data_IF_423785918449
#
_entry.id   IF_423785918449
#
_cell.length_a   1.000
_cell.length_b   1.000
_cell.length_c   1.000
_cell.angle_alpha   90.00
_cell.angle_beta   90.00
_cell.angle_gamma   90.00
#
_symmetry.space_group_name_H-M   'P 1'
#
loop_
_entity.id
_entity.type
_entity.pdbx_description
1 polymer ?
#
# COMPACT_ATOMS: atom_id res chain seq x y z
N UNK A 1 -12.89 -44.02 -14.89
CA UNK A 1 -12.53 -43.22 -13.45
C UNK A 1 -11.15 -43.23 -13.16
N UNK A 2 -10.27 -42.15 -13.45
CA UNK A 2 -8.62 -42.43 -13.51
C UNK A 2 -9.13 -41.11 -12.02
N UNK A 3 -8.23 -41.64 -11.21
CA UNK A 3 -7.46 -40.77 -10.41
C UNK A 3 -6.47 -39.74 -10.60
N UNK A 4 -6.75 -38.63 -11.38
CA UNK A 4 -5.77 -37.62 -11.37
C UNK A 4 -5.04 -37.43 -10.11
N UNK A 5 -3.39 -38.13 -9.63
CA UNK A 5 -2.89 -37.53 -8.42
C UNK A 5 -2.02 -36.61 -8.66
N UNK A 6 -1.93 -36.03 -7.71
CA UNK A 6 -1.63 -34.25 -7.33
C UNK A 6 0.08 -34.87 -7.01
N UNK A 7 1.50 -34.29 -8.09
CA UNK A 7 2.61 -34.50 -8.28
C UNK A 7 3.05 -33.91 -6.31
N UNK A 8 3.22 -34.43 -5.44
CA UNK A 8 3.94 -34.65 -4.33
C UNK A 8 4.79 -33.36 -4.53
N UNK A 9 4.77 -32.42 -3.82
CA UNK A 9 6.10 -31.68 -3.71
C UNK A 9 7.59 -32.52 -2.85
N UNK A 10 8.53 -32.41 -3.58
CA UNK A 10 9.18 -33.41 -2.52
C UNK A 10 10.24 -32.56 -1.98
N UNK A 11 10.18 -32.86 -0.53
CA UNK A 11 11.29 -32.65 0.71
C UNK A 11 12.63 -31.37 -0.23
N UNK A 12 13.26 -31.80 -1.06
CA UNK A 12 14.27 -31.43 -1.78
C UNK A 12 13.98 -29.88 -2.32
N UNK A 13 12.57 -29.36 -2.69
CA UNK A 13 12.23 -28.52 -2.95
C UNK A 13 11.75 -27.61 -1.71
N UNK A 14 11.27 -28.12 -0.92
CA UNK A 14 10.85 -27.15 0.61
C UNK A 14 12.53 -27.21 0.93
N UNK A 15 13.74 -27.94 1.29
CA UNK A 15 14.86 -27.41 1.28
C UNK A 15 15.27 -26.11 0.48
N UNK A 16 15.41 -25.99 -0.86
CA UNK A 16 16.13 -24.98 -1.42
C UNK A 16 15.08 -23.68 -1.62
N UNK A 17 13.86 -23.62 -1.18
CA UNK A 17 13.13 -22.61 -0.80
C UNK A 17 13.78 -21.66 0.31
N UNK A 18 14.08 -22.68 1.71
CA UNK A 18 14.11 -22.54 3.08
C UNK A 18 15.69 -22.03 2.47
N UNK A 19 16.69 -22.54 1.93
CA UNK A 19 17.83 -21.98 2.06
C UNK A 19 18.00 -20.80 1.13
N UNK A 20 17.36 -20.31 -0.12
CA UNK A 20 17.17 -19.14 -0.99
C UNK A 20 16.28 -17.98 0.39
N UNK A 21 15.69 -18.10 0.83
CA UNK A 21 15.17 -17.69 2.38
C UNK A 21 16.20 -17.07 3.34
N UNK A 22 16.80 -18.07 3.45
CA UNK A 22 17.82 -17.91 4.66
C UNK A 22 19.21 -16.91 4.15
N UNK A 23 19.29 -17.02 2.38
CA UNK A 23 20.17 -16.27 1.83
C UNK A 23 19.40 -14.57 1.48
N UNK A 24 18.28 -14.98 1.34
CA UNK A 24 18.05 -13.50 1.25
C UNK A 24 17.69 -12.66 2.44
N UNK A 25 17.14 -13.23 3.83
CA UNK A 25 17.52 -12.69 4.39
C UNK A 25 18.78 -12.44 5.47
N UNK A 26 19.58 -12.89 4.95
CA UNK A 26 20.95 -12.56 5.46
C UNK A 26 21.72 -11.58 4.58
N UNK A 27 21.25 -11.45 3.49
CA UNK A 27 21.39 -10.57 2.19
C UNK A 27 21.40 -9.48 3.13
N UNK A 28 19.73 -9.05 3.34
CA UNK A 28 18.91 -7.99 3.97
C UNK A 28 19.60 -7.54 5.59
N UNK A 29 20.10 -8.27 5.86
CA UNK A 29 20.86 -8.03 7.20
C UNK A 29 22.14 -7.28 6.95
N UNK A 30 22.77 -8.00 5.93
CA UNK A 30 23.97 -7.22 5.61
C UNK A 30 24.03 -5.52 5.02
N UNK A 31 22.98 -6.13 3.79
CA UNK A 31 22.59 -4.66 3.29
C UNK A 31 22.07 -3.34 4.35
N UNK A 32 21.31 -3.82 5.51
CA UNK A 32 20.94 -3.11 6.59
C UNK A 32 21.87 -2.77 7.65
N UNK A 33 23.00 -3.53 7.71
CA UNK A 33 24.12 -3.10 8.16
C UNK A 33 25.38 -2.07 7.77
N UNK A 34 25.01 -2.43 6.64
CA UNK A 34 26.16 -1.00 5.16
C UNK A 34 25.47 -0.23 5.36
N UNK A 35 23.99 0.06 5.36
CA UNK A 35 23.37 1.08 4.88
C UNK A 35 23.25 2.18 6.38
N UNK A 36 23.35 0.90 8.01
CA UNK A 36 23.83 1.74 9.42
C UNK A 36 24.94 2.41 9.09
N UNK A 37 26.46 1.43 8.44
CA UNK A 37 27.81 2.25 8.90
C UNK A 37 27.75 3.64 8.01
N UNK A 38 27.27 3.73 7.25
CA UNK A 38 27.41 5.31 5.97
C UNK A 38 26.28 5.91 6.53
N UNK A 39 25.46 5.66 7.45
CA UNK A 39 24.32 6.59 8.18
C UNK A 39 25.44 7.38 9.26
N UNK A 40 25.66 6.25 9.85
CA UNK A 40 26.27 6.79 11.30
C UNK A 40 27.52 7.56 11.29
N UNK A 41 28.75 7.46 9.89
CA UNK A 41 29.72 8.28 9.33
C UNK A 41 29.04 9.74 9.30
N UNK A 42 27.86 9.90 8.70
CA UNK A 42 27.22 11.08 7.88
C UNK A 42 26.49 12.08 9.29
N UNK A 43 25.93 11.25 10.10
CA UNK A 43 25.55 12.05 11.30
C UNK A 43 26.11 12.53 12.30
N UNK A 44 27.25 11.50 12.64
CA UNK A 44 28.28 11.76 13.47
C UNK A 44 29.06 13.21 13.10
N UNK A 45 29.35 13.45 11.71
CA UNK A 45 30.26 14.72 11.09
C UNK A 45 29.23 15.75 11.57
N UNK A 46 27.92 15.51 11.43
CA UNK A 46 26.90 16.92 11.60
C UNK A 46 26.83 16.80 13.32
N UNK A 47 26.68 16.06 13.73
CA UNK A 47 26.36 16.29 15.36
C UNK A 47 27.77 16.39 16.14
N UNK A 48 29.34 16.47 15.67
CA UNK A 48 30.49 17.31 16.15
C UNK A 48 30.57 18.64 16.15
N UNK A 49 29.87 19.09 15.42
CA UNK A 49 29.86 20.51 14.77
C UNK A 49 28.65 21.39 16.14
N UNK A 50 27.63 20.37 16.99
CA UNK A 50 27.02 20.79 18.06
C UNK A 50 28.04 20.89 19.20
N UNK A 51 28.07 22.23 19.87
CA UNK A 51 29.17 22.54 20.68
C UNK A 51 28.16 22.62 22.39
N UNK A 52 26.71 23.17 22.22
CA UNK A 52 25.69 23.56 23.30
C UNK A 52 25.15 22.41 23.77
N UNK A 53 25.02 22.22 24.60
CA UNK A 53 23.63 21.48 25.40
C UNK A 53 22.24 21.63 24.90
N UNK A 54 21.89 22.83 24.24
CA UNK A 54 21.06 22.93 24.05
C UNK A 54 20.69 23.48 22.41
N UNK A 55 20.22 22.77 21.89
CA UNK A 55 19.80 23.22 20.15
C UNK A 55 19.41 24.77 19.75
N UNK A 56 20.10 25.24 19.06
CA UNK A 56 19.26 26.79 18.97
C UNK A 56 18.41 26.25 17.77
N UNK A 57 17.67 27.36 17.21
CA UNK A 57 17.06 27.49 16.00
C UNK A 57 17.82 27.56 14.50
N UNK A 58 19.12 28.02 14.97
CA UNK A 58 20.05 28.09 13.30
C UNK A 58 20.78 26.82 13.54
N UNK A 59 21.11 26.22 14.66
CA UNK A 59 22.12 25.19 14.49
C UNK A 59 20.61 23.67 13.45
N UNK A 60 19.67 23.85 14.70
CA UNK A 60 18.30 22.89 13.90
C UNK A 60 18.05 23.03 12.32
N UNK A 61 17.99 24.46 11.24
CA UNK A 61 18.06 24.63 10.45
C UNK A 61 19.13 23.78 9.66
N UNK A 62 20.24 24.38 9.70
CA UNK A 62 21.64 23.55 9.60
C UNK A 62 21.41 21.67 9.29
N UNK A 63 20.74 21.85 10.32
CA UNK A 63 21.07 20.01 10.77
C UNK A 63 19.62 19.57 9.57
N UNK A 64 18.45 19.78 9.62
CA UNK A 64 17.42 19.35 8.89
C UNK A 64 17.20 19.72 7.25
N UNK A 65 18.27 20.92 6.81
CA UNK A 65 18.26 21.01 5.68
C UNK A 65 19.45 19.48 4.93
N UNK A 66 19.97 19.07 5.73
CA UNK A 66 20.81 17.97 5.48
C UNK A 66 19.63 16.92 4.85
N UNK A 67 18.85 16.67 6.37
CA UNK A 67 17.48 15.74 6.76
C UNK A 67 16.16 16.29 5.34
N UNK A 68 16.36 17.28 5.14
CA UNK A 68 15.77 17.72 3.73
C UNK A 68 16.15 17.20 2.31
N UNK A 69 17.32 17.28 2.11
CA UNK A 69 17.40 17.18 1.22
C UNK A 69 17.43 15.16 0.68
N UNK A 70 17.62 14.35 2.02
CA UNK A 70 17.66 12.97 1.88
C UNK A 70 16.14 12.86 1.75
N UNK A 71 15.27 13.14 2.80
CA UNK A 71 13.86 12.93 2.51
C UNK A 71 13.58 13.31 0.64
N UNK A 72 13.70 14.34 0.82
CA UNK A 72 13.01 14.95 -0.86
C UNK A 72 13.96 13.54 -1.93
N UNK A 73 15.47 13.22 -1.88
CA UNK A 73 15.61 12.39 -2.88
C UNK A 73 15.33 10.83 -2.49
N UNK A 74 14.62 10.29 -1.43
CA UNK A 74 14.11 9.66 -1.52
C UNK A 74 12.41 9.46 -1.38
N UNK A 75 12.16 10.52 -2.36
CA UNK A 75 10.85 10.94 -3.25
C UNK A 75 9.67 10.83 -1.99
N UNK A 76 9.90 11.84 -1.01
CA UNK A 76 8.99 12.04 0.07
C UNK A 76 8.77 13.72 -0.43
N UNK A 77 6.88 13.65 -0.39
CA UNK A 77 6.46 15.01 -0.77
C UNK A 77 6.82 16.05 -0.13
N UNK A 78 6.92 17.32 -0.48
CA UNK A 78 7.39 19.17 0.37
C UNK A 78 6.61 18.72 1.55
N UNK A 79 4.98 18.42 2.05
CA UNK A 79 4.47 18.83 2.55
C UNK A 79 4.71 17.95 3.78
N UNK A 80 5.41 17.19 3.63
CA UNK A 80 5.26 15.74 4.28
C UNK A 80 7.02 16.24 5.16
N UNK A 81 8.02 16.49 4.19
CA UNK A 81 9.14 17.49 4.68
C UNK A 81 9.07 18.35 5.85
N UNK A 82 8.09 19.22 5.26
CA UNK A 82 7.43 20.51 6.40
C UNK A 82 7.38 20.14 7.17
N UNK A 83 6.22 18.91 7.79
CA UNK A 83 5.48 18.45 8.41
C UNK A 83 6.53 18.03 9.74
N UNK A 84 7.59 17.08 8.60
CA UNK A 84 8.65 16.18 9.70
C UNK A 84 9.59 17.52 10.65
N UNK A 85 9.58 18.72 9.62
CA UNK A 85 10.51 19.95 10.32
C UNK A 85 9.57 20.49 11.48
N UNK A 86 8.57 20.65 10.88
CA UNK A 86 7.44 21.00 12.59
C UNK A 86 7.91 20.12 13.38
N UNK A 87 7.48 19.48 13.45
CA UNK A 87 7.74 18.25 14.72
C UNK A 87 9.02 18.10 15.22
N UNK A 88 9.83 18.02 14.63
CA UNK A 88 11.21 17.93 14.98
C UNK A 88 11.79 19.52 15.41
N UNK A 89 11.37 20.26 15.24
CA UNK A 89 11.73 21.72 15.47
C UNK A 89 11.16 21.66 17.52
N UNK A 90 9.80 21.73 17.26
CA UNK A 90 9.14 21.25 18.10
C UNK A 90 9.88 20.84 19.83
N UNK A 91 10.43 18.77 19.17
CA UNK A 91 10.88 18.59 19.93
C UNK A 91 12.41 18.84 20.19
N UNK A 92 13.04 19.36 19.25
CA UNK A 92 14.53 19.55 19.93
C UNK A 92 15.11 20.80 20.05
N UNK A 93 14.44 21.78 19.80
CA UNK A 93 15.16 23.49 19.69
C UNK A 93 14.68 23.84 21.06
N UNK A 94 15.23 24.26 21.28
CA UNK A 94 15.36 25.31 23.13
C UNK A 94 15.69 24.14 24.15
N UNK A 95 15.60 22.67 23.42
CA UNK A 95 15.93 21.74 24.76
C UNK A 95 16.71 20.94 25.26
N UNK A 96 17.20 21.34 26.27
CA UNK A 96 18.37 20.73 26.84
C UNK A 96 18.93 19.08 26.80
N UNK A 97 19.74 18.93 25.92
CA UNK A 97 20.26 17.53 25.40
C UNK A 97 21.90 17.43 25.81
N UNK A 98 21.90 16.03 26.12
CA UNK A 98 23.35 15.49 26.76
C UNK A 98 24.24 15.42 25.26
N UNK A 99 25.25 15.61 25.04
CA UNK A 99 26.20 15.97 24.00
C UNK A 99 25.88 14.18 23.46
N UNK A 100 25.75 13.28 24.04
CA UNK A 100 26.23 11.77 23.77
C UNK A 100 24.45 11.09 23.69
N UNK A 101 23.65 12.32 23.68
CA UNK A 101 22.57 11.54 23.26
C UNK A 101 21.87 12.73 22.23
N UNK A 102 22.41 13.41 21.80
CA UNK A 102 22.06 14.34 20.54
C UNK A 102 21.13 13.44 19.40
N UNK A 103 22.34 12.30 19.10
CA UNK A 103 21.74 11.47 18.01
C UNK A 103 20.68 10.76 18.15
N UNK A 104 20.59 10.04 19.27
CA UNK A 104 20.13 8.60 19.94
C UNK A 104 18.53 10.04 19.75
N UNK A 105 18.62 11.13 20.28
CA UNK A 105 16.85 12.09 20.32
C UNK A 105 16.20 12.25 19.28
N UNK A 106 17.03 12.74 18.34
CA UNK A 106 16.83 13.21 17.36
C UNK A 106 16.14 12.03 16.06
N UNK A 107 17.02 10.76 16.15
CA UNK A 107 16.62 9.32 15.73
C UNK A 107 15.13 9.02 16.18
N UNK A 108 14.95 9.11 17.82
CA UNK A 108 14.03 8.90 18.24
C UNK A 108 12.44 9.75 17.62
N UNK A 109 12.64 11.14 17.88
CA UNK A 109 11.53 11.75 17.42
C UNK A 109 11.13 11.93 16.11
N UNK A 110 12.28 11.71 15.04
CA UNK A 110 12.33 11.23 13.47
C UNK A 110 11.53 10.62 13.52
N UNK A 111 11.32 8.83 14.29
CA UNK A 111 10.90 7.52 14.21
C UNK A 111 9.63 7.84 14.92
N UNK A 112 9.40 8.57 16.07
CA UNK A 112 7.92 8.98 16.33
C UNK A 112 7.20 9.55 15.53
N UNK A 113 7.92 11.12 14.76
CA UNK A 113 7.27 11.47 13.26
C UNK A 113 6.57 10.68 12.77
N UNK A 114 7.60 10.24 12.18
CA UNK A 114 7.27 8.95 11.06
C UNK A 114 6.04 8.08 11.32
N UNK A 115 5.79 7.59 12.96
CA UNK A 115 4.89 6.83 12.99
C UNK A 115 3.57 7.45 13.31
N UNK A 116 3.68 8.53 14.03
CA UNK A 116 2.69 9.50 13.89
C UNK A 116 1.76 9.75 12.21
N UNK A 117 2.27 10.00 11.22
CA UNK A 117 1.95 9.76 9.97
C UNK A 117 1.60 8.95 9.36
N UNK A 118 2.36 8.03 10.02
CA UNK A 118 1.39 6.58 9.38
C UNK A 118 0.70 5.55 9.87
N UNK A 119 -0.46 5.83 9.44
CA UNK A 119 -1.92 5.01 10.03
C UNK A 119 -1.80 3.84 9.99
N UNK A 120 -2.18 3.31 11.37
CA UNK A 120 -2.22 1.80 11.28
C UNK A 120 -3.68 1.28 10.56
N UNK A 121 -3.25 -0.06 9.52
CA UNK A 121 -4.66 -0.70 8.99
C UNK A 121 -5.25 -1.28 9.46
N UNK A 122 -7.26 -1.38 10.01
CA UNK A 122 -7.78 -2.03 10.86
C UNK A 122 -7.51 -3.60 10.31
N UNK A 123 -7.36 -4.22 11.08
CA UNK A 123 -7.35 -6.02 10.76
C UNK A 123 -8.76 -6.53 9.60
N UNK A 124 -8.26 -6.75 8.62
CA UNK A 124 -9.40 -6.65 7.18
C UNK A 124 -10.46 -7.84 7.67
N UNK A 125 -9.51 -8.95 8.43
CA UNK A 125 -10.63 -10.19 8.05
C UNK A 125 -11.49 -9.68 9.40
N UNK A 126 -11.05 -9.21 10.19
CA UNK A 126 -11.28 -8.55 11.88
C UNK A 126 -12.78 -7.85 11.12
N UNK A 127 -12.69 -7.09 10.53
CA UNK A 127 -14.00 -6.21 9.50
C UNK A 127 -15.07 -7.09 8.81
N UNK A 128 -14.58 -8.04 7.63
CA UNK A 128 -14.99 -9.14 7.21
C UNK A 128 -16.60 -9.91 8.01
N UNK A 129 -15.36 -10.24 9.25
CA UNK A 129 -16.32 -10.85 10.62
C UNK A 129 -17.24 -10.30 10.74
N UNK A 130 -16.79 -9.22 11.64
CA UNK A 130 -17.89 -7.95 12.45
C UNK A 130 -19.13 -7.59 11.16
N UNK A 131 -19.18 -7.55 9.85
CA UNK A 131 -19.98 -6.98 9.04
C UNK A 131 -21.11 -7.85 9.10
N UNK A 132 -22.65 -8.14 9.37
CA UNK A 132 -23.65 -8.80 8.67
C UNK A 132 -23.69 -8.96 7.28
N UNK A 133 -23.97 -9.69 6.50
CA UNK A 133 -23.94 -9.93 5.88
C UNK A 133 -22.66 -9.84 4.06
N UNK A 134 -22.82 -9.05 3.07
CA UNK A 134 -21.67 -9.25 2.16
C UNK A 134 -20.95 -7.88 2.32
N UNK A 135 -19.93 -8.39 2.29
CA UNK A 135 -18.36 -7.53 2.55
C UNK A 135 -18.10 -6.93 0.77
N UNK A 136 -18.20 -6.00 1.04
CA UNK A 136 -17.98 -5.56 -0.31
C UNK A 136 -16.22 -4.37 -0.89
N UNK A 137 -15.39 -4.96 -1.16
CA UNK A 137 -14.25 -4.12 -1.88
C UNK A 137 -14.35 -3.63 -3.03
N UNK A 138 -13.74 -2.48 -3.35
CA UNK A 138 -13.70 -1.95 -4.30
C UNK A 138 -12.25 -1.56 -4.44
N UNK A 139 -11.50 -1.97 -5.40
CA UNK A 139 -9.99 -1.79 -6.05
C UNK A 139 -10.37 -0.38 -7.31
N UNK A 140 -9.27 0.53 -7.21
CA UNK A 140 -9.78 1.89 -7.39
C UNK A 140 -7.93 2.01 -8.23
N UNK A 141 -7.45 2.45 -9.16
CA UNK A 141 -5.73 2.97 -9.35
C UNK A 141 -6.11 2.74 -10.90
N UNK A 142 -4.78 3.53 -11.43
CA UNK A 142 -4.42 3.50 -12.88
C UNK A 142 -4.14 1.87 -13.28
N UNK A 143 -3.96 2.24 -14.67
CA UNK A 143 -3.80 0.88 -15.23
C UNK A 143 -1.90 0.46 -15.13
N UNK A 144 -1.58 -0.93 -14.59
CA UNK A 144 -0.66 -1.02 -14.47
C UNK A 144 -0.31 -1.22 -12.82
N UNK A 145 -0.92 -0.36 -12.26
CA UNK A 145 -0.69 -0.32 -10.91
C UNK A 145 -1.03 -1.59 -9.53
N UNK A 146 -1.00 -2.86 -10.27
CA UNK A 146 -1.15 -3.87 -9.99
C UNK A 146 -2.54 -4.11 -9.26
N UNK A 147 -3.71 -3.78 -9.14
CA UNK A 147 -5.23 -4.09 -8.97
C UNK A 147 -5.48 -5.49 -9.15
N UNK A 148 -5.43 -5.88 -10.35
CA UNK A 148 -5.70 -7.42 -10.59
C UNK A 148 -4.64 -8.29 -10.05
N UNK A 149 -3.34 -8.07 -9.55
CA UNK A 149 -2.80 -8.71 -8.79
C UNK A 149 -3.11 -9.20 -7.59
N UNK A 150 -3.62 -7.25 -6.60
CA UNK A 150 -4.10 -7.06 -5.32
C UNK A 150 -5.17 -8.10 -5.38
N UNK A 151 -6.27 -7.82 -6.36
CA UNK A 151 -7.16 -8.31 -5.83
C UNK A 151 -7.52 -10.20 -5.82
N UNK A 152 -6.65 -10.97 -6.75
CA UNK A 152 -5.76 -12.37 -6.86
C UNK A 152 -5.35 -12.49 -4.80
N UNK A 153 -4.10 -11.89 -4.11
CA UNK A 153 -3.64 -11.83 -3.59
C UNK A 153 -4.60 -12.05 -2.19
N UNK A 154 -5.42 -11.15 -1.91
CA UNK A 154 -7.02 -10.88 -1.47
C UNK A 154 -8.10 -12.43 -1.61
N UNK A 155 -8.01 -12.33 -2.32
CA UNK A 155 -8.95 -13.83 -2.41
C UNK A 155 -8.11 -14.86 -2.29
N UNK A 156 -7.07 -14.98 -1.86
CA UNK A 156 -6.18 -16.02 -1.38
C UNK A 156 -5.80 -16.05 0.32
N UNK A 157 -6.02 -14.45 0.66
CA UNK A 157 -5.77 -14.96 1.78
C UNK A 157 -7.06 -14.83 2.53
N UNK A 158 -8.24 -14.51 1.82
CA UNK A 158 -9.49 -14.53 2.12
C UNK A 158 -10.02 -16.37 2.02
N UNK A 159 -9.38 -16.83 1.19
CA UNK A 159 -9.94 -18.51 1.37
C UNK A 159 -8.55 -19.18 2.32
N UNK A 160 -7.67 -18.77 2.78
CA UNK A 160 -6.45 -18.84 3.41
C UNK A 160 -7.44 -18.90 5.20
N UNK A 161 -8.21 -18.10 5.39
CA UNK A 161 -8.72 -17.71 6.25
C UNK A 161 -10.47 -18.29 6.27
N UNK A 162 -10.98 -19.68 5.11
CA UNK A 162 -11.93 -20.06 5.23
C UNK A 162 -12.94 -18.70 4.88
N UNK A 163 -12.78 -17.72 4.31
CA UNK A 163 -13.98 -17.19 4.01
C UNK A 163 -13.90 -16.93 2.76
N UNK A 164 -15.44 -17.05 2.18
CA UNK A 164 -15.80 -17.44 0.56
C UNK A 164 -16.08 -16.08 0.09
N UNK A 165 -15.38 -15.98 -1.27
CA UNK A 165 -15.19 -14.52 -1.57
C UNK A 165 -15.94 -14.99 -3.55
N UNK A 166 -16.46 -13.82 -4.01
CA UNK A 166 -16.74 -14.23 -5.34
C UNK A 166 -15.75 -12.35 -6.15
N UNK A 167 -15.44 -12.73 -7.56
CA UNK A 167 -15.00 -11.37 -8.09
C UNK A 167 -15.78 -10.83 -8.79
N UNK A 168 -15.75 -9.47 -9.30
CA UNK A 168 -16.30 -8.80 -10.19
C UNK A 168 -15.36 -8.53 -11.11
N UNK A 169 -15.39 -8.90 -12.67
CA UNK A 169 -14.67 -8.42 -13.59
C UNK A 169 -15.30 -7.02 -14.22
N UNK A 170 -14.88 -5.92 -13.35
CA UNK A 170 -15.79 -4.46 -13.84
C UNK A 170 -14.85 -3.93 -14.74
N UNK A 171 -13.66 -4.21 -15.15
CA UNK A 171 -12.92 -3.64 -16.07
C UNK A 171 -13.29 -4.17 -17.54
N UNK A 172 -14.43 -3.46 -17.98
CA UNK A 172 -15.13 -4.67 -18.97
C UNK A 172 -14.74 -3.89 -20.24
N UNK A 173 -13.44 -3.23 -20.35
CA UNK A 173 -13.04 -2.58 -21.77
C UNK A 173 -11.84 -3.29 -21.87
N UNK A 174 -11.20 -3.96 -21.02
CA UNK A 174 -10.01 -4.34 -21.57
C UNK A 174 -9.70 -5.94 -20.97
N UNK A 175 -10.37 -6.61 -22.35
CA UNK A 175 -10.39 -7.80 -22.88
C UNK A 175 -9.11 -8.71 -21.66
N UNK A 176 -7.80 -8.65 -22.17
CA UNK A 176 -6.67 -9.17 -21.64
C UNK A 176 -6.64 -8.98 -19.97
N UNK A 177 -6.92 -8.23 -19.32
CA UNK A 177 -7.99 -8.11 -18.05
C UNK A 177 -8.09 -8.29 -17.71
N UNK A 178 -9.43 -9.25 -18.11
CA UNK A 178 -10.64 -9.80 -17.67
C UNK A 178 -10.11 -11.37 -17.84
N UNK A 179 -9.55 -11.93 -18.57
CA UNK A 179 -8.79 -13.30 -19.28
C UNK A 179 -7.57 -13.08 -17.99
N UNK A 180 -6.70 -12.11 -17.64
CA UNK A 180 -5.48 -12.41 -16.54
C UNK A 180 -6.46 -12.77 -14.97
N UNK A 181 -7.61 -12.15 -15.06
CA UNK A 181 -8.24 -12.09 -13.60
C UNK A 181 -9.21 -13.22 -13.51
N UNK A 182 -9.74 -13.95 -14.64
CA UNK A 182 -10.44 -15.18 -14.72
C UNK A 182 -9.19 -16.55 -14.62
N UNK A 183 -8.17 -16.09 -15.18
CA UNK A 183 -6.74 -17.04 -14.50
C UNK A 183 -6.48 -17.62 -12.87
N UNK A 184 -6.47 -16.40 -12.53
CA UNK A 184 -6.15 -16.19 -11.35
C UNK A 184 -8.09 -16.76 -10.61
N UNK A 185 -8.73 -16.46 -10.79
CA UNK A 185 -10.24 -17.07 -10.32
C UNK A 185 -10.16 -18.31 -10.78
N UNK A 186 -9.50 -19.33 -11.33
CA UNK A 186 -9.72 -20.70 -11.83
C UNK A 186 -8.46 -21.41 -10.97
N UNK A 187 -7.67 -20.95 -10.97
CA UNK A 187 -6.51 -20.67 -9.73
C UNK A 187 -6.73 -21.31 -8.63
N UNK A 188 -7.42 -19.91 -7.64
CA UNK A 188 -8.34 -19.99 -6.68
C UNK A 188 -9.52 -20.89 -6.63
N UNK A 189 -9.92 -20.78 -7.26
CA UNK A 189 -11.00 -21.96 -7.46
C UNK A 189 -12.47 -21.12 -6.35
N UNK A 190 -12.30 -19.95 -6.91
CA UNK A 190 -12.98 -18.45 -6.76
C UNK A 190 -13.90 -17.80 -7.97
N UNK A 191 -15.12 -18.25 -8.03
CA UNK A 191 -16.38 -17.73 -8.78
C UNK A 191 -16.05 -16.17 -9.05
N UNK A 192 -15.72 -15.96 -10.91
CA UNK A 192 -16.13 -14.79 -11.49
C UNK A 192 -17.19 -14.20 -11.98
N UNK A 193 -17.93 -13.00 -11.73
CA UNK A 193 -18.62 -12.36 -12.73
C UNK A 193 -18.26 -11.82 -13.85
N UNK A 194 -18.21 -11.63 -14.83
CA UNK A 194 -17.68 -11.09 -15.96
C UNK A 194 -19.17 -11.34 -17.10
N UNK A 195 -19.21 -9.99 -18.12
CA UNK A 195 -19.89 -9.61 -18.70
C UNK A 195 -19.52 -9.43 -20.44
N UNK A 196 -20.20 -8.79 -21.49
CA UNK A 196 -19.15 -8.78 -22.70
C UNK A 196 -18.84 -7.10 -22.63
N UNK A 197 -17.95 -7.38 -23.40
CA UNK A 197 -16.69 -6.49 -23.85
C UNK A 197 -17.72 -5.06 -23.64
N UNK A 198 -17.27 -3.76 -23.28
CA UNK A 198 -18.26 -2.53 -22.94
C UNK A 198 -19.32 -2.82 -21.93
N UNK A 199 -19.33 -3.88 -21.71
CA UNK A 199 -20.72 -3.88 -20.84
C UNK A 199 -20.53 -2.72 -19.49
N UNK A 200 -21.63 -1.91 -19.17
CA UNK A 200 -21.26 -1.05 -17.87
C UNK A 200 -20.79 -1.78 -16.74
N UNK A 201 -19.89 -0.86 -15.92
CA UNK A 201 -18.94 -1.65 -14.68
C UNK A 201 -19.77 -1.72 -13.91
N UNK A 202 -20.40 -1.06 -13.35
CA UNK A 202 -21.91 -0.90 -12.28
C UNK A 202 -22.67 -1.67 -12.39
N UNK A 203 -23.19 -2.46 -14.26
CA UNK A 203 -23.99 -3.73 -13.93
C UNK A 203 -23.53 -5.18 -13.58
N UNK A 204 -21.86 -5.14 -13.70
CA UNK A 204 -21.27 -6.62 -13.29
C UNK A 204 -21.28 -6.58 -11.77
N UNK A 205 -20.81 -5.31 -11.22
CA UNK A 205 -20.50 -5.02 -9.63
C UNK A 205 -21.97 -5.20 -8.92
N UNK A 206 -23.05 -4.63 -9.71
CA UNK A 206 -24.21 -5.06 -9.20
C UNK A 206 -24.99 -6.69 -9.31
N UNK A 207 -24.47 -7.99 -10.29
CA UNK A 207 -24.53 -9.01 -10.69
C UNK A 207 -23.65 -9.82 -9.77
N UNK A 208 -22.71 -9.39 -9.59
CA UNK A 208 -21.51 -9.82 -8.42
C UNK A 208 -22.33 -10.58 -7.39
N UNK A 209 -22.70 -8.91 -6.67
CA UNK A 209 -23.75 -8.70 -5.39
C UNK A 209 -24.61 -9.64 -5.48
N UNK A 210 -25.79 -9.33 -6.24
CA UNK A 210 -26.94 -10.77 -6.40
C UNK A 210 -25.99 -11.92 -6.42
N UNK A 211 -25.20 -12.44 -7.35
CA UNK A 211 -25.01 -13.52 -7.13
C UNK A 211 -24.54 -14.33 -5.65
N UNK A 212 -23.64 -13.27 -5.17
CA UNK A 212 -23.06 -13.17 -3.75
C UNK A 212 -24.23 -13.63 -2.67
N UNK A 213 -25.59 -12.76 -2.45
CA UNK A 213 -26.83 -13.18 -2.06
C UNK A 213 -27.18 -14.83 -2.17
N UNK A 214 -27.32 -14.93 -3.75
CA UNK A 214 -27.91 -16.04 -4.36
C UNK A 214 -27.10 -17.42 -2.91
N UNK A 215 -25.80 -17.55 -3.05
CA UNK A 215 -24.89 -18.61 -2.73
C UNK A 215 -24.05 -18.10 -1.65
N UNK A 216 -24.58 -17.15 -0.78
CA UNK A 216 -24.22 -17.33 0.78
C UNK A 216 -22.75 -16.48 0.53
N UNK A 217 -22.18 -16.53 -0.57
CA UNK A 217 -20.89 -15.65 -0.32
C UNK A 217 -20.58 -14.56 0.46
N UNK A 218 -19.52 -14.52 1.18
CA UNK A 218 -19.44 -13.66 2.27
C UNK A 218 -18.66 -12.25 1.48
N UNK A 219 -17.14 -12.50 0.76
CA UNK A 219 -17.16 -11.04 0.06
C UNK A 219 -17.47 -11.16 -1.47
N UNK A 220 -17.60 -9.72 -1.99
CA UNK A 220 -16.97 -9.40 -3.57
C UNK A 220 -16.19 -8.48 -3.72
N UNK A 221 -15.30 -8.84 -4.67
CA UNK A 221 -13.76 -8.29 -4.90
C UNK A 221 -14.41 -7.38 -6.07
N UNK A 222 -14.28 -6.26 -5.96
CA UNK A 222 -14.82 -5.81 -7.58
C UNK A 222 -13.09 -4.90 -7.92
N UNK A 223 -13.05 -5.46 -9.60
CA UNK A 223 -11.92 -5.02 -10.84
C UNK A 223 -12.54 -4.10 -11.31
N UNK A 224 -11.95 -2.73 -11.29
CA UNK A 224 -12.44 -1.72 -12.06
C UNK A 224 -11.04 -1.18 -13.12
N UNK A 225 -11.39 -0.58 -13.87
CA UNK A 225 -10.72 -0.04 -15.05
C UNK A 225 -10.05 1.32 -14.29
N UNK A 226 -8.37 1.55 -15.10
CA UNK A 226 -7.61 2.21 -14.82
C UNK A 226 -7.48 3.18 -15.68
N UNK A 227 -8.27 3.23 -16.88
CA UNK A 227 -7.84 3.92 -18.49
C UNK A 227 -8.11 5.35 -17.26
N UNK A 228 -7.48 6.46 -17.95
CA UNK A 228 -7.73 7.61 -18.30
C UNK A 228 -7.81 8.18 -19.63
N UNK A 229 -8.86 7.89 -20.01
CA UNK A 229 -8.61 8.97 -21.17
C UNK A 229 -9.44 9.98 -21.29
N UNK A 230 -9.80 10.69 -20.04
CA UNK A 230 -10.57 11.84 -19.26
C UNK A 230 -9.92 11.29 -17.72
N UNK A 231 -9.23 11.98 -16.92
CA UNK A 231 -9.27 12.05 -15.61
C UNK A 231 -10.72 11.85 -15.29
N UNK A 232 -11.66 13.55 -16.17
CA UNK A 232 -13.04 13.26 -15.34
C UNK A 232 -13.94 12.01 -16.11
N UNK A 233 -14.10 11.36 -16.94
CA UNK A 233 -14.86 9.99 -17.02
C UNK A 233 -14.00 9.04 -15.89
N UNK A 234 -13.22 8.73 -15.98
CA UNK A 234 -12.94 7.88 -14.86
C UNK A 234 -13.40 8.24 -13.61
N UNK A 235 -13.67 9.15 -13.13
CA UNK A 235 -13.79 9.57 -12.07
C UNK A 235 -15.25 9.14 -11.81
N UNK A 236 -16.45 9.71 -12.86
CA UNK A 236 -17.65 9.66 -12.74
C UNK A 236 -18.22 7.99 -12.96
N UNK A 237 -17.35 7.54 -13.49
CA UNK A 237 -17.21 5.75 -13.64
C UNK A 237 -17.07 5.08 -12.25
N UNK A 238 -16.36 5.65 -11.46
CA UNK A 238 -15.96 5.09 -10.01
C UNK A 238 -16.87 5.45 -9.21
N UNK A 239 -17.68 6.77 -9.46
CA UNK A 239 -18.37 7.35 -8.45
C UNK A 239 -19.58 6.12 -8.68
N UNK A 240 -20.15 6.33 -10.29
CA UNK A 240 -20.97 5.21 -10.65
C UNK A 240 -21.17 3.59 -10.17
N UNK A 241 -19.98 3.19 -9.99
CA UNK A 241 -19.74 1.75 -9.29
C UNK A 241 -19.97 1.96 -7.56
N UNK A 242 -19.21 3.06 -7.26
CA UNK A 242 -19.45 2.97 -5.63
C UNK A 242 -20.88 2.95 -5.03
N UNK A 243 -21.34 3.73 -5.72
CA UNK A 243 -23.15 4.39 -5.74
C UNK A 243 -23.70 3.15 -5.73
N UNK A 244 -23.76 2.24 -7.05
CA UNK A 244 -24.18 0.95 -7.20
C UNK A 244 -24.19 0.00 -6.51
N UNK A 245 -22.48 -0.51 -6.13
CA UNK A 245 -22.17 -1.43 -5.52
C UNK A 245 -22.16 -1.08 -3.79
N UNK A 246 -22.18 0.12 -3.03
CA UNK A 246 -22.26 0.68 -1.45
C UNK A 246 -21.32 -0.47 -1.46
N UNK A 247 -19.77 -0.35 -1.85
CA UNK A 247 -18.87 -1.27 -1.00
C UNK A 247 -18.36 -0.51 0.37
N UNK A 248 -18.08 -1.23 1.14
CA UNK A 248 -17.57 -1.56 2.90
C UNK A 248 -16.05 -0.89 2.71
N UNK A 249 -15.31 -0.97 1.56
CA UNK A 249 -13.92 -1.08 1.68
C UNK A 249 -13.72 -0.37 0.40
N UNK A 250 -12.94 0.82 -0.08
CA UNK A 250 -12.74 1.61 -1.00
C UNK A 250 -11.12 1.69 -0.71
N UNK A 251 -10.33 0.56 -1.78
CA UNK A 251 -9.04 0.46 -1.79
C UNK A 251 -7.99 0.91 -3.01
N UNK A 252 -7.56 2.30 -2.76
CA UNK A 252 -6.74 2.36 -4.18
C UNK A 252 -5.48 1.73 -3.87
N UNK A 253 -4.66 0.92 -4.93
CA UNK A 253 -4.20 0.59 -5.70
C UNK A 253 -2.81 1.38 -6.51
N UNK A 254 -1.97 1.56 -5.35
CA UNK A 254 -0.53 2.60 -6.12
C UNK A 254 0.47 1.63 -6.78
N UNK A 255 1.46 2.43 -7.54
CA UNK A 255 3.15 1.70 -7.27
C UNK A 255 3.78 2.58 -6.44
N UNK A 256 4.54 1.93 -5.45
CA UNK A 256 5.60 2.80 -4.57
C UNK A 256 6.60 3.16 -5.61
N UNK A 257 7.13 2.79 -6.24
CA UNK A 257 8.21 3.27 -7.15
C UNK A 257 7.85 4.32 -8.27
N UNK A 258 6.55 4.70 -8.03
CA UNK A 258 6.38 6.09 -8.59
C UNK A 258 6.38 6.80 -7.68
N UNK A 259 6.89 7.17 -6.73
CA UNK A 259 6.89 8.32 -5.92
C UNK A 259 6.29 9.42 -5.70
N UNK A 260 5.95 10.77 -6.01
CA UNK A 260 5.13 11.55 -5.73
C UNK A 260 4.22 11.47 -6.85
N UNK A 261 3.74 10.68 -8.19
CA UNK A 261 3.05 10.36 -9.02
C UNK A 261 1.93 9.53 -8.39
N UNK A 262 2.37 8.85 -7.45
CA UNK A 262 1.61 7.85 -6.39
C UNK A 262 0.83 8.74 -5.61
N UNK A 263 1.40 9.72 -5.22
CA UNK A 263 0.83 10.46 -3.77
C UNK A 263 -0.23 11.09 -4.65
N UNK A 264 -0.27 11.94 -5.91
CA UNK A 264 -1.36 13.00 -7.00
C UNK A 264 -2.30 12.07 -7.29
N UNK A 265 -1.87 10.69 -7.58
CA UNK A 265 -3.06 9.88 -7.66
C UNK A 265 -3.85 9.38 -6.53
N UNK A 266 -3.29 9.05 -5.59
CA UNK A 266 -3.81 8.62 -4.44
C UNK A 266 -4.94 9.57 -3.98
N UNK A 267 -4.51 11.13 -4.18
CA UNK A 267 -5.19 12.65 -3.60
C UNK A 267 -6.42 12.48 -4.34
N UNK A 268 -6.15 12.39 -5.68
CA UNK A 268 -7.35 12.55 -6.78
C UNK A 268 -8.40 11.83 -6.42
N UNK A 269 -8.01 10.07 -6.32
CA UNK A 269 -9.03 9.21 -6.27
C UNK A 269 -9.84 9.52 -4.64
N UNK A 270 -8.85 9.72 -3.39
CA UNK A 270 -9.39 10.29 -2.39
C UNK A 270 -10.20 10.92 -2.45
N UNK A 271 -10.50 12.23 -3.24
CA UNK A 271 -11.03 13.18 -3.41
C UNK A 271 -12.21 13.18 -4.08
N UNK A 272 -12.34 12.34 -5.06
CA UNK A 272 -13.65 11.76 -5.51
C UNK A 272 -14.47 10.54 -4.91
N UNK A 273 -13.70 9.79 -4.22
CA UNK A 273 -14.67 8.59 -3.79
C UNK A 273 -14.56 8.61 -2.30
N UNK A 274 -13.36 9.15 -2.01
CA UNK A 274 -13.17 9.28 0.05
C UNK A 274 -12.90 7.60 -0.23
N UNK A 275 -11.34 6.96 -0.53
CA UNK A 275 -11.30 6.06 0.03
C UNK A 275 -10.99 5.52 1.11
N UNK A 276 -10.62 3.78 1.72
CA UNK A 276 -10.85 3.87 2.85
C UNK A 276 -9.56 3.38 3.62
N UNK A 277 -8.41 3.01 2.36
CA UNK A 277 -7.08 2.37 2.54
C UNK A 277 -6.09 2.40 1.38
N UNK A 278 -5.08 2.31 1.59
CA UNK A 278 -4.08 2.34 0.67
C UNK A 278 -3.65 0.83 0.40
N UNK A 279 -2.82 0.70 -1.25
CA UNK A 279 -2.22 -0.36 -1.10
C UNK A 279 -0.84 -0.36 -2.12
N UNK A 280 0.48 -0.08 -1.70
CA UNK A 280 1.13 0.45 -2.90
C UNK A 280 2.17 -1.16 -3.38
N UNK A 281 2.04 -1.39 -4.46
CA UNK A 281 2.56 -2.49 -4.69
C UNK A 281 4.29 -2.09 -5.27
N UNK A 282 4.64 -3.45 -5.72
CA UNK A 282 6.37 -3.16 -5.97
C UNK A 282 7.21 -2.68 -5.44
N UNK A 283 6.54 -2.39 -3.83
CA UNK A 283 7.27 -2.21 -2.62
C UNK A 283 8.19 -2.85 -2.19
N UNK A 284 8.67 -4.10 -2.91
CA UNK A 284 9.68 -5.20 -2.94
C UNK A 284 10.76 -4.90 -3.91
N UNK A 285 10.76 -3.85 -5.16
CA UNK A 285 11.78 -3.15 -5.34
C UNK A 285 11.67 -1.70 -5.36
N UNK A 286 11.43 -0.59 -4.78
CA UNK A 286 11.46 0.41 -3.91
C UNK A 286 12.61 0.90 -2.92
N UNK A 287 13.63 1.17 -3.52
CA UNK A 287 14.84 1.60 -2.51
C UNK A 287 14.46 2.40 -1.74
N UNK A 288 13.54 3.37 -2.19
CA UNK A 288 13.41 4.95 -1.56
C UNK A 288 12.75 5.12 -0.66
N UNK A 289 11.08 4.48 -0.78
CA UNK A 289 10.07 4.39 -0.26
C UNK A 289 9.32 5.63 0.87
N UNK A 290 9.66 6.54 0.10
CA UNK A 290 9.03 8.02 0.24
C UNK A 290 7.77 8.18 -0.20
N UNK A 291 6.93 7.45 -1.05
CA UNK A 291 6.17 7.05 -1.49
C UNK A 291 5.03 6.79 -0.35
N UNK A 292 5.46 6.12 0.48
CA UNK A 292 4.62 5.34 1.61
C UNK A 292 4.36 6.42 2.47
N UNK A 293 4.94 7.39 3.09
CA UNK A 293 4.75 8.70 3.66
C UNK A 293 3.90 9.55 3.17
N UNK A 294 4.07 9.90 1.96
CA UNK A 294 3.67 10.85 1.30
C UNK A 294 2.09 10.17 0.74
N UNK A 295 1.79 9.41 0.62
CA UNK A 295 0.27 8.78 0.54
C UNK A 295 -0.23 8.82 1.45
N UNK A 296 0.23 8.20 2.19
CA UNK A 296 -0.45 8.51 3.77
C UNK A 296 -0.86 9.71 4.94
N UNK A 297 0.09 10.54 4.77
CA UNK A 297 0.02 11.63 4.90
C UNK A 297 -0.77 12.56 4.13
N UNK A 298 -1.03 12.48 2.84
CA UNK A 298 -1.94 13.36 2.30
C UNK A 298 -3.44 13.11 1.95
N UNK A 299 -3.68 11.84 2.19
CA UNK A 299 -4.80 10.78 2.09
C UNK A 299 -5.24 10.69 3.36
N UNK A 300 -4.52 11.05 4.93
CA UNK A 300 -4.90 10.74 6.05
C UNK A 300 -5.45 8.86 6.01
N UNK A 301 -5.43 8.36 5.08
CA UNK A 301 -5.76 6.82 5.20
C UNK A 301 -4.18 5.82 5.19
N UNK A 302 -5.09 4.47 5.91
CA UNK A 302 -4.43 3.78 6.34
C UNK A 302 -3.56 3.22 5.16
N UNK A 303 -2.35 1.79 4.89
CA UNK A 303 -1.82 1.32 4.21
C UNK A 303 -1.89 -0.02 4.89
N UNK A 304 -2.62 -1.24 4.04
CA UNK A 304 -2.66 -2.55 4.25
C UNK A 304 -1.88 -2.97 3.47
#
# INVERSE_FOLDING_TARGET
KKKETFPKITRKKEETIQEKLDEVEEKLKKDSLEIKEENKGFFSKIFSKISTSTLTEEQFDELFHHLEIILLENNVAIEVVEKIREELSKDLVGIEIKKSKIEETIMNSLKETILKILIEPPNLIEQINKKNGIYTIIFVGINGSGKTTTIAKVAHLLKKNKISCVIAAADTFRAASIEQLEKHAENLDVPIIKQKYGSDPAAVAFDAKKYAEAHKIKVVLIDTAGRMYTKANLIKEMEKIVRVSQPDLKIFVGESITGNDATEQAKTFNEAINVDGIVLTKADVDEKAGAILSVSYVTKKPIY
#
